data_IF_941104403575
#
_entry.id   IF_941104403575
#
_cell.length_a   1.000
_cell.length_b   1.000
_cell.length_c   1.000
_cell.angle_alpha   90.00
_cell.angle_beta   90.00
_cell.angle_gamma   90.00
#
_symmetry.space_group_name_H-M   'P 1'
#
loop_
_entity.id
_entity.type
_entity.pdbx_description
1 polymer ?
#
# COMPACT_ATOMS: atom_id res chain seq x y z
N UNK A 1 -39.25 41.67 -23.78
CA UNK A 1 -39.71 41.60 -22.03
C UNK A 1 -38.03 41.08 -21.78
N UNK A 2 -37.43 41.90 -20.74
CA UNK A 2 -36.07 41.56 -21.04
C UNK A 2 -36.36 40.80 -18.74
N UNK A 3 -35.37 39.97 -18.77
CA UNK A 3 -34.99 39.16 -17.52
C UNK A 3 -33.47 38.88 -17.38
N UNK A 4 -33.14 39.92 -16.53
CA UNK A 4 -31.66 39.64 -16.05
C UNK A 4 -31.36 38.53 -15.60
N UNK A 5 -29.99 38.53 -16.04
CA UNK A 5 -29.22 37.70 -15.04
C UNK A 5 -28.09 38.01 -14.17
N UNK A 6 -28.21 37.65 -12.93
CA UNK A 6 -27.82 37.56 -11.86
C UNK A 6 -26.32 36.85 -11.71
N UNK A 7 -25.15 38.02 -11.76
CA UNK A 7 -24.04 37.62 -11.89
C UNK A 7 -23.35 37.43 -10.36
N UNK A 8 -23.42 36.16 -10.07
CA UNK A 8 -22.69 36.03 -7.98
C UNK A 8 -21.12 36.05 -8.31
N UNK A 9 -20.23 37.01 -7.79
CA UNK A 9 -19.20 37.28 -7.88
C UNK A 9 -18.82 36.63 -6.22
N UNK A 10 -17.88 35.59 -6.17
CA UNK A 10 -17.16 34.69 -4.89
C UNK A 10 -15.96 35.63 -5.10
N UNK A 11 -15.68 36.60 -3.92
CA UNK A 11 -13.90 36.73 -3.61
C UNK A 11 -13.38 36.15 -2.83
N UNK A 12 -12.41 35.54 -2.84
CA UNK A 12 -11.22 34.37 -1.95
C UNK A 12 -10.35 34.98 -1.47
N UNK A 13 -10.59 35.32 -0.54
CA UNK A 13 -9.78 36.30 0.62
C UNK A 13 -8.10 35.46 0.70
N UNK A 14 -7.70 35.35 0.34
CA UNK A 14 -5.82 34.31 0.38
C UNK A 14 -5.41 35.28 1.80
N UNK A 15 -5.53 34.36 2.67
CA UNK A 15 -4.57 34.94 4.22
C UNK A 15 -2.98 33.90 4.29
N UNK A 16 -2.22 35.10 3.78
CA UNK A 16 -1.09 34.67 4.01
C UNK A 16 -0.25 34.75 5.51
N UNK A 17 -0.15 33.51 6.36
CA UNK A 17 0.63 33.31 7.58
C UNK A 17 1.91 33.31 7.65
N UNK A 18 2.84 33.76 7.13
CA UNK A 18 4.41 33.90 7.48
C UNK A 18 4.79 34.13 8.99
N UNK A 19 5.50 32.64 9.32
CA UNK A 19 6.10 32.80 10.70
C UNK A 19 7.74 32.25 10.05
N UNK A 20 8.44 33.20 9.87
CA UNK A 20 9.97 33.29 9.99
C UNK A 20 10.39 33.36 10.88
N UNK A 21 11.40 32.51 12.09
CA UNK A 21 12.89 32.96 12.76
C UNK A 21 13.61 31.81 12.32
N UNK A 22 15.05 33.16 12.62
CA UNK A 22 16.23 32.82 12.22
C UNK A 22 16.65 32.08 14.10
N UNK A 23 17.12 31.16 14.47
CA UNK A 23 18.09 30.40 14.86
C UNK A 23 19.40 30.85 15.14
N UNK A 24 20.16 31.25 16.05
CA UNK A 24 21.84 31.39 15.45
C UNK A 24 22.32 30.69 15.96
N UNK A 25 23.62 30.38 15.22
CA UNK A 25 24.71 29.51 15.81
C UNK A 25 25.65 30.33 16.87
N UNK A 26 26.07 29.33 17.97
CA UNK A 26 27.20 29.79 18.73
C UNK A 26 28.25 28.78 18.76
N UNK A 27 29.41 29.16 18.68
CA UNK A 27 30.54 28.29 19.03
C UNK A 27 31.18 27.89 20.01
N UNK A 28 31.43 26.80 20.39
CA UNK A 28 32.39 26.31 21.29
C UNK A 28 32.64 26.96 22.50
N UNK A 29 31.97 26.90 23.45
CA UNK A 29 32.66 26.73 25.09
C UNK A 29 33.35 25.69 25.22
N UNK A 30 34.47 25.14 25.80
CA UNK A 30 35.88 24.81 26.71
C UNK A 30 35.34 24.36 28.04
N UNK A 31 34.81 23.10 28.27
CA UNK A 31 34.87 22.48 29.82
C UNK A 31 35.39 21.26 30.09
N UNK A 32 37.17 21.16 30.18
CA UNK A 32 37.03 20.96 31.38
C UNK A 32 36.96 19.41 31.85
N UNK A 33 37.84 18.39 31.67
CA UNK A 33 38.10 17.27 32.18
C UNK A 33 37.12 17.25 33.74
N UNK A 34 36.24 16.47 34.20
CA UNK A 34 35.92 15.81 35.58
C UNK A 34 35.87 14.51 35.67
N UNK A 35 37.28 13.92 36.34
CA UNK A 35 36.65 12.50 37.23
C UNK A 35 35.47 12.20 37.72
N UNK A 36 35.29 11.35 36.93
CA UNK A 36 33.38 10.76 37.69
C UNK A 36 34.24 9.15 37.82
N UNK A 37 34.61 8.80 39.26
CA UNK A 37 34.70 7.44 39.54
C UNK A 37 33.77 6.72 39.25
N UNK A 38 34.32 5.18 38.30
CA UNK A 38 33.62 4.67 38.52
C UNK A 38 33.31 3.32 39.45
N UNK A 39 32.02 3.36 39.76
CA UNK A 39 30.89 3.15 40.68
C UNK A 39 30.65 1.43 40.01
N UNK A 40 31.31 0.63 40.06
CA UNK A 40 30.67 -0.85 40.08
C UNK A 40 30.03 -1.29 40.13
N UNK A 41 28.47 -1.12 39.58
CA UNK A 41 27.14 -1.70 39.88
C UNK A 41 27.19 -3.23 39.54
N UNK A 42 27.52 -4.37 40.25
CA UNK A 42 27.46 -5.56 39.94
C UNK A 42 26.43 -6.11 40.61
N UNK A 43 24.94 -6.58 39.52
CA UNK A 43 24.29 -7.77 39.99
C UNK A 43 23.08 -7.84 40.55
N UNK A 44 22.40 -7.08 39.76
CA UNK A 44 20.89 -8.47 39.94
C UNK A 44 19.89 -7.74 39.17
N UNK A 45 19.85 -7.79 37.73
CA UNK A 45 18.91 -7.81 36.34
C UNK A 45 18.98 -9.12 36.59
N UNK A 46 18.14 -9.77 37.33
CA UNK A 46 17.30 -11.02 37.08
C UNK A 46 15.81 -10.34 36.62
N UNK A 47 16.14 -9.62 35.58
CA UNK A 47 14.98 -9.53 34.36
C UNK A 47 14.74 -10.60 33.72
N UNK A 48 14.34 -11.28 34.08
CA UNK A 48 13.63 -12.78 33.72
C UNK A 48 12.60 -11.86 32.76
N UNK A 49 12.79 -11.74 31.31
CA UNK A 49 11.40 -11.43 30.66
C UNK A 49 10.48 -12.02 30.81
N UNK A 50 9.28 -11.64 31.34
CA UNK A 50 7.87 -12.26 31.27
C UNK A 50 7.72 -12.93 30.34
N UNK A 51 7.60 -13.98 30.59
CA UNK A 51 7.75 -15.08 30.44
C UNK A 51 5.96 -14.91 29.77
N UNK A 52 5.39 -14.00 28.97
CA UNK A 52 4.20 -13.33 29.12
C UNK A 52 3.65 -14.60 27.95
N UNK A 53 2.41 -15.04 27.95
CA UNK A 53 1.85 -15.89 27.79
C UNK A 53 1.58 -16.01 26.44
N UNK A 54 2.00 -16.41 25.37
CA UNK A 54 2.04 -17.04 24.05
C UNK A 54 0.35 -16.76 23.56
N UNK A 55 -0.07 -17.82 24.06
CA UNK A 55 -1.60 -17.72 24.10
C UNK A 55 -2.50 -16.56 24.00
N UNK A 56 -1.58 -15.53 24.98
CA UNK A 56 -2.51 -14.29 25.53
C UNK A 56 -2.19 -13.02 23.89
N UNK A 57 -1.32 -13.68 23.62
CA UNK A 57 -1.12 -12.21 22.00
C UNK A 57 -1.66 -13.02 20.96
N UNK A 58 -1.28 -14.40 20.70
CA UNK A 58 -1.48 -15.38 19.94
C UNK A 58 -3.17 -16.31 19.66
N UNK A 59 -4.28 -14.90 20.08
CA UNK A 59 -5.35 -15.64 20.46
C UNK A 59 -5.93 -16.98 19.65
N UNK A 60 -6.96 -17.64 19.89
CA UNK A 60 -7.26 -18.81 19.21
C UNK A 60 -7.82 -18.22 17.48
N UNK A 61 -8.32 -16.91 17.88
CA UNK A 61 -9.57 -16.76 16.45
C UNK A 61 -9.46 -14.89 16.88
N UNK A 62 -9.01 -13.89 15.82
CA UNK A 62 -8.93 -13.15 15.87
C UNK A 62 -10.45 -12.37 14.28
N UNK A 63 -11.11 -11.56 15.06
CA UNK A 63 -12.21 -10.90 13.74
C UNK A 63 -11.61 -10.01 13.20
N UNK A 64 -12.00 -10.40 11.67
CA UNK A 64 -11.40 -9.12 10.86
C UNK A 64 -12.30 -7.93 10.89
N UNK A 65 -11.87 -6.90 10.51
CA UNK A 65 -12.70 -5.82 10.49
C UNK A 65 -12.72 -4.95 8.52
N UNK A 66 -13.36 -4.45 8.07
CA UNK A 66 -13.26 -3.94 6.54
C UNK A 66 -13.96 -2.98 6.60
N UNK A 67 -13.36 -2.13 5.53
CA UNK A 67 -13.04 -0.56 5.52
C UNK A 67 -13.41 -0.55 3.78
N UNK A 68 -14.90 -0.02 3.33
CA UNK A 68 -14.91 0.57 2.07
C UNK A 68 -13.16 1.38 1.38
N UNK A 69 -13.25 0.67 0.10
CA UNK A 69 -11.90 1.25 -0.57
C UNK A 69 -12.54 2.40 -1.36
N UNK A 70 -12.19 3.75 -1.47
CA UNK A 70 -12.84 4.49 -2.44
C UNK A 70 -11.91 4.54 -3.78
N UNK A 71 -12.81 4.19 -4.70
CA UNK A 71 -11.96 4.39 -5.78
C UNK A 71 -12.44 5.21 -6.67
N UNK A 72 -11.16 6.01 -7.01
CA UNK A 72 -10.97 7.65 -8.33
C UNK A 72 -11.21 7.01 -9.34
N UNK A 73 -12.08 8.09 -10.03
CA UNK A 73 -12.01 7.34 -11.40
C UNK A 73 -10.91 8.02 -12.26
N UNK A 74 -10.38 7.50 -13.33
CA UNK A 74 -9.78 7.97 -13.73
C UNK A 74 -9.88 9.45 -14.65
N UNK A 75 -8.32 9.97 -15.20
CA UNK A 75 -9.15 11.19 -16.23
C UNK A 75 -8.73 10.42 -17.13
N UNK A 76 -9.76 10.94 -18.52
CA UNK A 76 -9.21 11.01 -19.74
C UNK A 76 -8.45 11.89 -20.01
N UNK A 77 -7.38 12.15 -20.61
CA UNK A 77 -6.43 12.93 -21.07
C UNK A 77 -5.64 12.86 -22.62
N UNK A 78 -5.51 13.81 -22.81
CA UNK A 78 -4.89 14.29 -23.86
C UNK A 78 -3.04 13.95 -23.34
N UNK A 79 -2.00 13.44 -24.36
CA UNK A 79 -0.48 13.03 -24.24
C UNK A 79 -0.02 14.98 -24.43
N UNK A 80 0.83 15.16 -23.50
CA UNK A 80 1.27 16.65 -23.41
C UNK A 80 2.63 16.64 -24.50
N UNK A 81 3.17 17.38 -25.18
CA UNK A 81 4.37 17.85 -25.65
C UNK A 81 5.24 18.05 -24.77
N UNK A 82 5.33 17.97 -23.21
CA UNK A 82 6.01 17.82 -22.20
C UNK A 82 6.67 16.31 -21.83
N UNK A 83 5.83 15.74 -21.92
CA UNK A 83 5.87 13.97 -22.08
C UNK A 83 6.81 13.26 -23.36
N UNK A 84 7.57 12.74 -22.72
CA UNK A 84 8.47 11.85 -23.08
C UNK A 84 8.24 10.47 -23.56
N UNK A 85 7.58 10.08 -24.37
CA UNK A 85 7.04 8.33 -23.96
C UNK A 85 8.54 7.06 -23.61
N UNK A 86 8.82 6.58 -23.10
CA UNK A 86 9.72 6.00 -22.95
C UNK A 86 9.21 4.50 -22.82
N UNK A 87 8.18 3.63 -22.54
CA UNK A 87 7.71 2.68 -22.72
C UNK A 87 6.25 2.87 -23.11
N UNK A 88 5.98 1.37 -23.67
CA UNK A 88 5.12 0.79 -24.29
C UNK A 88 4.78 -0.79 -23.43
N UNK A 89 3.71 -0.66 -22.80
CA UNK A 89 3.46 -2.47 -21.93
C UNK A 89 2.53 -2.84 -22.47
N UNK A 90 2.02 -4.31 -22.61
CA UNK A 90 1.33 -4.84 -23.01
C UNK A 90 0.17 -4.72 -21.22
N UNK A 91 -1.05 -4.95 -21.10
CA UNK A 91 -1.51 -4.85 -19.72
C UNK A 91 -2.56 -5.90 -19.57
N UNK A 92 -2.29 -6.73 -20.24
CA UNK A 92 -3.54 -7.25 -20.43
C UNK A 92 -4.63 -7.30 -21.07
N UNK A 93 -5.83 -8.19 -21.32
CA UNK A 93 -7.14 -7.56 -21.78
C UNK A 93 -8.70 -7.80 -21.33
N UNK A 94 -9.46 -6.40 -21.69
CA UNK A 94 -11.12 -6.28 -21.24
C UNK A 94 -11.73 -6.88 -22.35
N UNK A 95 -12.66 -8.02 -22.37
CA UNK A 95 -13.23 -8.77 -23.65
C UNK A 95 -12.93 -8.42 -24.31
N UNK A 96 -11.96 -9.00 -24.67
CA UNK A 96 -10.89 -9.09 -25.63
C UNK A 96 -10.12 -7.80 -26.33
N UNK A 97 -10.19 -6.97 -25.95
CA UNK A 97 -9.66 -5.72 -26.24
C UNK A 97 -8.21 -5.22 -25.30
N UNK A 98 -7.01 -5.07 -26.13
CA UNK A 98 -6.52 -4.92 -25.70
C UNK A 98 -6.23 -3.40 -24.47
N UNK A 99 -5.66 -3.77 -23.15
CA UNK A 99 -5.36 -2.54 -22.15
C UNK A 99 -3.55 -2.41 -22.27
N UNK A 100 -3.06 -1.21 -22.49
CA UNK A 100 -1.62 -1.23 -22.52
C UNK A 100 -1.54 -0.15 -21.54
N UNK A 101 0.12 -0.17 -21.18
CA UNK A 101 -0.05 0.82 -20.33
C UNK A 101 1.35 1.70 -20.96
N UNK A 102 1.37 2.88 -21.32
CA UNK A 102 2.16 4.11 -21.69
C UNK A 102 2.75 4.71 -20.44
N UNK A 103 4.24 4.49 -20.71
CA UNK A 103 4.79 4.69 -19.92
C UNK A 103 5.93 6.08 -20.34
N UNK A 104 5.88 7.43 -19.71
CA UNK A 104 6.17 8.91 -19.77
C UNK A 104 6.76 9.55 -19.05
N UNK A 105 8.14 9.67 -19.30
CA UNK A 105 9.15 10.83 -19.05
C UNK A 105 8.14 12.24 -18.84
N UNK A 106 8.01 13.04 -17.84
CA UNK A 106 7.57 14.45 -17.77
C UNK A 106 9.04 15.42 -17.69
N UNK A 107 9.20 16.02 -18.39
CA UNK A 107 10.55 17.23 -19.27
C UNK A 107 10.23 18.54 -18.62
N UNK A 108 9.01 18.86 -17.72
CA UNK A 108 8.96 19.92 -16.60
C UNK A 108 9.28 19.41 -15.42
N UNK A 109 10.69 19.87 -14.62
CA UNK A 109 10.73 19.58 -13.59
C UNK A 109 10.23 20.19 -12.68
N UNK A 110 9.00 21.40 -12.51
CA UNK A 110 8.31 22.15 -11.46
C UNK A 110 6.68 21.17 -11.82
N UNK A 111 6.79 19.77 -12.39
CA UNK A 111 5.12 19.22 -12.61
C UNK A 111 4.91 18.19 -11.67
N UNK A 112 3.94 17.39 -11.20
CA UNK A 112 4.05 16.30 -10.19
C UNK A 112 4.74 15.35 -10.13
N UNK A 113 5.01 15.07 -11.09
CA UNK A 113 5.61 13.87 -11.68
C UNK A 113 7.16 14.06 -12.55
N UNK A 114 7.48 15.14 -11.96
CA UNK A 114 8.88 15.81 -12.56
C UNK A 114 10.06 15.57 -12.12
N UNK A 115 10.32 14.58 -10.88
CA UNK A 115 11.38 14.02 -10.61
C UNK A 115 11.41 13.00 -11.21
N UNK A 116 13.15 12.82 -11.39
CA UNK A 116 13.59 11.90 -11.70
C UNK A 116 13.22 10.13 -11.41
N UNK A 117 12.89 9.78 -10.63
CA UNK A 117 12.54 8.45 -10.10
C UNK A 117 10.83 8.05 -10.62
N UNK A 118 10.45 9.23 -10.53
CA UNK A 118 8.61 9.50 -11.06
C UNK A 118 8.30 9.34 -12.71
N UNK A 119 7.45 8.82 -12.87
CA UNK A 119 6.68 8.49 -14.49
C UNK A 119 5.29 8.96 -14.29
N UNK A 120 4.81 9.48 -15.72
CA UNK A 120 3.54 9.75 -16.03
C UNK A 120 2.83 8.42 -16.67
N UNK A 121 2.06 7.70 -16.28
CA UNK A 121 1.47 6.19 -16.46
C UNK A 121 0.23 6.68 -16.90
N UNK A 122 -0.22 6.46 -18.15
CA UNK A 122 -1.35 6.43 -18.79
C UNK A 122 -1.96 4.93 -19.23
N UNK A 123 -2.96 4.63 -18.76
CA UNK A 123 -3.73 3.53 -19.07
C UNK A 123 -4.29 3.82 -20.50
N UNK A 124 -4.08 2.82 -21.59
CA UNK A 124 -4.56 2.98 -22.95
C UNK A 124 -5.29 2.01 -23.39
N UNK A 125 -6.76 2.41 -23.17
CA UNK A 125 -7.76 1.15 -24.01
C UNK A 125 -9.33 1.58 -24.48
N UNK A 126 -9.14 1.15 -26.01
CA UNK A 126 -9.33 1.40 -26.98
C UNK A 126 -8.96 3.12 -27.42
N UNK A 127 -9.63 3.78 -27.55
CA UNK A 127 -9.32 5.27 -28.39
C UNK A 127 -8.62 5.77 -27.37
N UNK A 128 -8.94 6.21 -26.11
CA UNK A 128 -9.04 6.34 -24.73
C UNK A 128 -7.82 6.52 -24.35
N UNK A 129 -6.99 7.75 -23.68
CA UNK A 129 -5.96 7.64 -22.49
C UNK A 129 -6.33 7.91 -21.10
N UNK A 130 -6.52 7.07 -20.15
CA UNK A 130 -6.65 7.33 -18.96
C UNK A 130 -5.68 7.31 -17.97
N UNK A 131 -5.17 9.10 -17.16
CA UNK A 131 -4.52 9.21 -16.54
C UNK A 131 -5.15 8.91 -14.98
N UNK A 132 -4.33 8.31 -14.27
CA UNK A 132 -4.73 8.00 -12.51
C UNK A 132 -3.57 9.12 -11.46
N UNK A 133 -4.16 9.65 -10.81
CA UNK A 133 -3.58 10.89 -10.32
C UNK A 133 -2.33 11.12 -9.51
N UNK A 134 -1.73 9.70 -8.85
CA UNK A 134 -0.58 9.35 -8.68
C UNK A 134 0.10 9.35 -9.96
N UNK A 135 1.32 9.16 -9.78
CA UNK A 135 3.02 8.73 -10.41
C UNK A 135 2.94 7.73 -10.58
N UNK A 136 3.41 7.05 -11.45
CA UNK A 136 4.60 5.40 -11.76
C UNK A 136 5.77 5.47 -11.51
N UNK A 137 6.67 4.33 -10.97
CA UNK A 137 7.87 3.98 -11.10
C UNK A 137 8.70 3.89 -12.38
N UNK A 138 9.91 4.62 -12.03
CA UNK A 138 10.83 4.60 -12.97
C UNK A 138 11.17 3.34 -13.68
N UNK A 139 10.92 2.23 -12.63
CA UNK A 139 11.07 0.89 -12.41
C UNK A 139 10.59 0.18 -13.55
N UNK A 140 8.97 0.63 -13.88
CA UNK A 140 7.98 0.34 -14.92
C UNK A 140 9.06 0.34 -16.49
N UNK A 141 10.00 1.09 -16.63
CA UNK A 141 10.95 1.21 -17.77
C UNK A 141 11.80 -0.25 -18.06
N UNK A 142 11.79 -0.99 -16.62
CA UNK A 142 12.78 -1.73 -16.81
C UNK A 142 12.30 -3.51 -17.79
N UNK A 143 13.41 -3.84 -18.55
CA UNK A 143 12.94 -4.77 -19.09
C UNK A 143 13.82 -5.96 -18.08
N UNK A 144 14.25 -5.96 -17.29
CA UNK A 144 14.67 -6.98 -16.04
C UNK A 144 13.72 -7.91 -15.74
N UNK A 145 13.35 -9.30 -16.19
CA UNK A 145 12.47 -10.24 -14.88
C UNK A 145 13.20 -10.23 -13.43
N UNK A 146 13.88 -9.59 -13.23
CA UNK A 146 14.49 -9.86 -11.65
C UNK A 146 13.77 -8.76 -10.46
N UNK A 147 12.92 -7.82 -11.00
CA UNK A 147 11.91 -6.91 -11.00
C UNK A 147 10.76 -7.18 -10.84
N UNK A 148 10.74 -8.63 -10.96
CA UNK A 148 8.85 -8.96 -9.71
C UNK A 148 8.04 -8.23 -9.68
N UNK A 149 6.80 -7.87 -9.75
CA UNK A 149 6.26 -6.85 -9.13
C UNK A 149 6.01 -5.41 -9.30
N UNK A 150 6.68 -4.92 -10.68
CA UNK A 150 6.50 -3.33 -10.59
C UNK A 150 5.15 -3.40 -11.69
N UNK A 151 4.82 -4.26 -12.53
CA UNK A 151 3.41 -4.57 -13.22
C UNK A 151 3.22 -5.67 -12.68
N UNK A 152 1.67 -5.99 -12.17
CA UNK A 152 1.13 -7.12 -11.62
C UNK A 152 0.12 -7.44 -12.29
N UNK A 153 -0.70 -8.29 -13.42
CA UNK A 153 -1.92 -8.79 -13.52
C UNK A 153 -2.86 -9.37 -12.85
N UNK A 154 -4.12 -9.04 -12.18
CA UNK A 154 -4.49 -9.43 -11.54
C UNK A 154 -6.05 -10.17 -11.90
N UNK A 155 -6.68 -10.08 -12.81
CA UNK A 155 -7.98 -9.91 -13.29
C UNK A 155 -9.24 -10.76 -12.39
N UNK A 156 -8.58 -10.00 -11.04
CA UNK A 156 -9.70 -10.06 -9.95
C UNK A 156 -11.34 -9.85 -10.23
N UNK A 157 -12.49 -10.67 -9.88
CA UNK A 157 -13.60 -10.22 -10.38
C UNK A 157 -14.57 -10.61 -9.04
N UNK A 158 -15.58 -10.29 -9.22
CA UNK A 158 -16.66 -10.36 -7.74
C UNK A 158 -17.22 -11.43 -8.26
N UNK A 159 -17.63 -12.71 -7.40
CA UNK A 159 -18.26 -13.36 -7.37
C UNK A 159 -19.68 -13.25 -7.78
N UNK A 160 -20.01 -12.21 -7.19
CA UNK A 160 -21.86 -11.24 -7.54
C UNK A 160 -21.47 -11.40 -9.25
N UNK A 161 -22.18 -11.81 -10.16
CA UNK A 161 -22.33 -11.14 -11.20
C UNK A 161 -23.15 -9.98 -11.80
N UNK A 162 -23.79 -9.38 -10.68
CA UNK A 162 -24.10 -8.26 -10.80
C UNK A 162 -23.35 -7.16 -10.31
N UNK A 163 -21.99 -7.05 -10.20
CA UNK A 163 -20.94 -6.68 -9.22
C UNK A 163 -19.98 -6.67 -10.36
N UNK A 164 -20.06 -6.56 -11.84
CA UNK A 164 -19.00 -6.54 -12.69
C UNK A 164 -17.45 -5.87 -12.44
N UNK A 165 -17.54 -5.55 -11.61
CA UNK A 165 -16.11 -4.40 -11.38
C UNK A 165 -14.91 -5.54 -11.53
N UNK A 166 -13.64 -5.54 -12.62
CA UNK A 166 -12.47 -6.13 -12.08
C UNK A 166 -11.47 -5.30 -12.00
N UNK A 167 -10.80 -6.43 -10.52
CA UNK A 167 -9.28 -5.14 -10.17
C UNK A 167 -8.30 -5.84 -11.76
N UNK A 168 -8.19 -5.61 -12.40
CA UNK A 168 -7.57 -5.31 -13.40
C UNK A 168 -6.17 -5.72 -12.82
N UNK A 169 -5.91 -5.08 -12.51
CA UNK A 169 -3.87 -5.14 -12.32
C UNK A 169 -3.82 -3.90 -11.58
N UNK A 170 -1.92 -3.70 -11.11
CA UNK A 170 -1.55 -2.66 -10.22
C UNK A 170 0.28 -2.59 -10.67
N UNK A 171 0.29 -1.26 -10.52
CA UNK A 171 1.58 -1.34 -10.75
C UNK A 171 2.21 -0.20 -9.63
N UNK A 172 3.47 -0.26 -9.70
CA UNK A 172 4.31 0.12 -8.80
C UNK A 172 4.67 1.63 -8.79
N UNK A 173 4.28 2.50 -7.78
CA UNK A 173 3.81 3.78 -7.49
C UNK A 173 5.20 4.63 -7.13
N UNK A 174 5.09 5.61 -8.11
CA UNK A 174 6.69 6.69 -7.99
C UNK A 174 6.50 7.19 -6.61
N UNK A 175 5.47 7.79 -5.78
CA UNK A 175 5.23 8.37 -4.41
C UNK A 175 5.54 7.51 -3.66
N UNK A 176 6.40 7.91 -2.15
CA UNK A 176 6.55 7.44 -0.86
C UNK A 176 7.53 6.09 -0.79
N UNK A 177 8.17 6.46 -2.07
CA UNK A 177 9.03 4.85 -1.80
C UNK A 177 8.42 3.29 -2.03
N UNK A 178 9.21 2.81 -2.07
CA UNK A 178 9.18 1.07 -3.10
C UNK A 178 7.40 0.33 -1.85
N UNK A 179 6.89 -0.59 -2.59
CA UNK A 179 5.58 -1.34 -1.98
C UNK A 179 4.41 -0.51 -2.27
N UNK A 180 4.63 0.53 -2.77
CA UNK A 180 2.95 0.95 -2.82
C UNK A 180 2.65 0.74 -4.40
N UNK A 181 2.02 0.37 -4.42
CA UNK A 181 1.00 0.03 -5.55
C UNK A 181 -0.27 0.97 -6.08
N UNK A 182 -0.11 0.59 -7.20
CA UNK A 182 -1.53 1.69 -7.90
C UNK A 182 -2.37 1.10 -8.76
N UNK A 183 -3.55 0.43 -8.28
CA UNK A 183 -4.65 -0.30 -8.92
C UNK A 183 -5.29 0.43 -9.84
N UNK A 184 -5.87 -0.61 -11.02
CA UNK A 184 -6.44 -0.42 -11.69
C UNK A 184 -7.92 -1.34 -12.11
N UNK A 185 -8.91 -0.60 -11.76
CA UNK A 185 -10.30 -1.20 -11.28
C UNK A 185 -11.06 -0.39 -12.66
N UNK A 186 -11.23 -2.20 -13.77
CA UNK A 186 -12.52 -1.25 -14.88
C UNK A 186 -13.72 -1.66 -14.41
N UNK A 187 -14.62 -0.81 -14.43
CA UNK A 187 -16.51 -0.76 -14.32
C UNK A 187 -16.93 -1.18 -15.83
N UNK A 188 -17.23 -2.57 -15.94
CA UNK A 188 -17.80 -2.34 -17.71
C UNK A 188 -19.26 -1.98 -17.92
N UNK A 189 -20.17 -1.66 -16.72
CA UNK A 189 -21.42 -1.40 -16.81
C UNK A 189 -21.57 0.03 -16.99
N UNK A 190 -20.86 0.62 -16.47
CA UNK A 190 -20.35 2.42 -16.63
C UNK A 190 -19.07 2.45 -17.60
N UNK A 191 -18.57 1.61 -17.91
CA UNK A 191 -17.48 1.51 -19.05
C UNK A 191 -16.47 2.84 -18.80
N UNK A 192 -16.25 2.60 -17.63
CA UNK A 192 -15.41 3.64 -16.75
C UNK A 192 -14.14 2.90 -16.02
N UNK A 193 -12.88 3.59 -16.09
CA UNK A 193 -11.80 3.11 -15.19
C UNK A 193 -11.51 4.01 -13.81
N UNK A 194 -11.55 2.84 -12.79
CA UNK A 194 -11.45 3.56 -11.55
C UNK A 194 -9.95 3.15 -11.28
N UNK A 195 -9.31 3.66 -10.19
CA UNK A 195 -7.89 3.54 -9.44
C UNK A 195 -7.66 3.84 -8.24
N UNK A 196 -7.21 3.29 -7.00
CA UNK A 196 -6.73 3.53 -5.94
C UNK A 196 -5.46 3.21 -5.67
N UNK A 197 -4.88 3.39 -4.67
CA UNK A 197 -3.10 3.42 -3.77
C UNK A 197 -3.55 2.51 -2.23
N UNK A 198 -2.95 1.30 -2.90
CA UNK A 198 -2.50 0.38 -1.34
C UNK A 198 -1.02 -0.51 -1.29
N UNK A 199 -0.70 -0.43 -0.03
CA UNK A 199 0.79 -1.06 0.31
C UNK A 199 0.72 -2.40 -0.12
N UNK A 200 1.55 -2.55 -0.45
CA UNK A 200 1.90 -4.27 -0.96
C UNK A 200 1.90 -4.48 -2.20
N UNK A 201 2.20 -5.82 -2.48
CA UNK A 201 2.14 -6.73 -3.62
C UNK A 201 0.99 -7.05 -3.41
N UNK A 202 0.94 -7.14 -4.28
CA UNK A 202 -0.95 -7.90 -4.56
C UNK A 202 -0.63 -9.21 -5.16
N UNK A 203 -1.78 -10.03 -4.97
CA UNK A 203 -2.17 -11.50 -5.15
C UNK A 203 -3.52 -12.05 -5.34
N UNK A 204 -4.12 -12.55 -5.77
CA UNK A 204 -5.66 -13.34 -5.51
C UNK A 204 -5.26 -14.54 -5.74
N UNK A 205 -5.86 -15.28 -4.49
CA UNK A 205 -5.98 -16.27 -3.76
C UNK A 205 -7.08 -16.42 -2.96
N UNK A 206 -7.66 -18.04 -3.68
CA UNK A 206 -8.89 -18.60 -3.06
C UNK A 206 -8.68 -18.96 -1.85
N UNK A 207 -7.80 -18.26 -0.44
CA UNK A 207 -7.56 -18.13 1.43
C UNK A 207 -8.67 -19.31 1.85
N UNK A 208 -9.82 -19.28 1.69
CA UNK A 208 -10.23 -20.63 2.44
C UNK A 208 -10.78 -21.47 1.40
N UNK A 209 -10.69 -21.73 0.54
CA UNK A 209 -11.09 -23.10 -0.37
C UNK A 209 -12.66 -23.14 -0.71
N UNK A 210 -13.31 -21.87 -0.96
CA UNK A 210 -14.81 -22.22 -1.51
C UNK A 210 -14.75 -21.95 -2.95
N UNK A 211 -13.84 -21.66 -3.30
CA UNK A 211 -14.06 -21.24 -5.02
C UNK A 211 -13.87 -19.79 -5.49
N UNK A 212 -13.95 -18.88 -4.25
CA UNK A 212 -13.90 -17.11 -4.05
C UNK A 212 -12.72 -17.17 -3.82
N UNK A 213 -12.07 -16.05 -5.17
CA UNK A 213 -10.92 -15.48 -4.29
C UNK A 213 -11.04 -14.61 -3.86
N UNK A 214 -10.16 -13.89 -2.84
CA UNK A 214 -9.86 -13.07 -1.98
C UNK A 214 -9.06 -12.41 -2.52
N UNK A 215 -8.42 -11.05 -2.69
CA UNK A 215 -7.70 -9.93 -3.23
C UNK A 215 -6.42 -9.73 -2.11
N UNK A 216 -5.19 -10.39 -1.96
CA UNK A 216 -4.53 -10.02 -1.00
C UNK A 216 -3.02 -9.00 -0.77
N UNK A 217 -3.07 -8.45 -0.20
CA UNK A 217 -1.50 -7.22 -0.14
C UNK A 217 -0.91 -7.79 0.73
N UNK A 218 0.33 -7.80 0.12
CA UNK A 218 1.52 -8.44 0.95
C UNK A 218 2.99 -7.00 1.06
N UNK A 219 2.28 -6.62 2.33
CA UNK A 219 3.67 -5.59 2.78
C UNK A 219 4.37 -6.34 2.60
N UNK A 220 6.16 -6.09 2.24
CA UNK A 220 7.18 -6.79 2.27
C UNK A 220 8.08 -5.95 3.80
N UNK A 221 7.48 -4.96 3.79
CA UNK A 221 8.41 -4.37 5.51
C UNK A 221 8.51 -3.21 4.46
N UNK A 222 8.95 -2.39 5.25
CA UNK A 222 9.75 -1.09 5.13
C UNK A 222 10.08 -0.43 6.16
N UNK A 223 11.17 0.13 6.40
CA UNK A 223 11.83 0.50 7.86
C UNK A 223 11.54 -0.25 9.20
N UNK A 224 11.12 0.59 9.59
CA UNK A 224 10.16 0.26 10.96
C UNK A 224 8.96 -0.81 11.05
N UNK A 225 8.73 -0.44 9.61
CA UNK A 225 7.26 -1.53 9.50
C UNK A 225 7.72 -2.89 8.92
N UNK A 226 7.05 -3.89 9.76
CA UNK A 226 7.55 -5.07 9.47
C UNK A 226 6.63 -5.61 8.43
N UNK A 227 6.63 -6.97 7.42
CA UNK A 227 5.73 -7.45 6.52
C UNK A 227 4.45 -7.58 7.23
N UNK A 228 3.16 -7.79 6.58
CA UNK A 228 2.49 -7.72 6.96
C UNK A 228 1.16 -7.73 5.78
N UNK A 229 -0.14 -8.35 6.33
CA UNK A 229 -0.94 -8.76 5.10
C UNK A 229 -2.15 -7.72 5.07
N UNK A 230 -2.57 -7.67 4.24
CA UNK A 230 -4.29 -6.96 4.31
C UNK A 230 -4.58 -7.88 3.07
N UNK A 231 -6.30 -7.71 3.31
CA UNK A 231 -6.88 -8.68 2.57
C UNK A 231 -8.50 -8.22 2.04
N UNK A 232 -8.49 -7.54 0.49
CA UNK A 232 -9.12 -7.11 0.27
C UNK A 232 -10.56 -8.28 -0.14
N UNK A 233 -11.80 -7.98 -0.56
CA UNK A 233 -12.90 -8.94 -1.02
C UNK A 233 -14.15 -7.41 -1.60
N UNK A 234 -14.60 -8.40 -2.18
CA UNK A 234 -15.84 -7.26 -3.08
C UNK A 234 -17.46 -7.77 -1.92
N UNK A 235 -17.72 -6.62 -1.40
CA UNK A 235 -18.91 -6.46 -0.92
C UNK A 235 -19.92 -5.90 -1.36
N UNK A 236 -21.13 -6.81 -2.51
CA UNK A 236 -21.54 -6.19 -3.24
C UNK A 236 -20.84 -4.97 -4.36
N UNK A 237 -21.30 -4.23 -4.89
CA UNK A 237 -20.62 -3.47 -5.81
C UNK A 237 -19.03 -2.74 -5.01
N UNK A 238 -18.81 -2.65 -4.26
CA UNK A 238 -17.96 -2.04 -3.23
C UNK A 238 -16.81 -2.95 -3.14
N UNK A 239 -15.50 -2.85 -3.03
CA UNK A 239 -14.44 -3.08 -2.74
C UNK A 239 -14.51 -2.78 -1.35
N UNK A 240 -13.64 -3.61 -0.59
CA UNK A 240 -13.33 -3.22 1.24
C UNK A 240 -11.97 -4.09 1.67
N UNK A 241 -11.31 -3.78 2.00
CA UNK A 241 -10.04 -3.98 2.81
C UNK A 241 -9.80 -4.43 3.80
N UNK A 242 -9.84 -5.47 4.94
CA UNK A 242 -8.81 -5.88 5.91
C UNK A 242 -8.23 -4.84 6.79
N UNK A 243 -8.24 -4.62 7.60
CA UNK A 243 -7.31 -4.05 8.67
C UNK A 243 -5.91 -4.59 8.81
N UNK A 244 -4.74 -4.29 8.72
CA UNK A 244 -3.33 -5.45 8.32
C UNK A 244 -4.03 -6.60 9.63
N UNK A 245 -3.16 -7.27 9.05
CA UNK A 245 -3.29 -8.63 10.50
C UNK A 245 -2.91 -8.40 11.39
N UNK A 246 -1.16 -7.92 10.84
CA UNK A 246 -0.72 -7.62 12.64
C UNK A 246 -1.14 -6.70 13.46
N UNK A 247 -1.76 -5.82 13.37
CA UNK A 247 -2.38 -4.75 13.88
C UNK A 247 -3.33 -5.50 14.58
N UNK A 248 -4.37 -6.90 14.65
CA UNK A 248 -5.10 -7.43 15.57
C UNK A 248 -4.29 -7.78 16.57
N UNK A 249 -3.35 -7.82 16.45
CA UNK A 249 -2.24 -8.19 17.70
C UNK A 249 -1.69 -6.99 18.44
N UNK A 250 -2.19 -7.04 19.70
CA UNK A 250 -2.19 -6.39 21.29
C UNK A 250 -0.47 -6.33 21.71
N UNK A 251 0.23 -6.44 20.87
CA UNK A 251 1.50 -6.44 21.53
C UNK A 251 2.20 -5.06 21.74
N UNK A 252 3.24 -5.08 22.85
CA UNK A 252 3.66 -4.18 23.44
C UNK A 252 5.13 -4.00 22.58
N UNK A 253 5.22 -2.43 22.27
CA UNK A 253 6.42 -1.79 22.03
C UNK A 253 7.53 -2.14 21.68
N UNK A 254 7.74 -3.09 22.57
CA UNK A 254 9.19 -3.72 22.07
C UNK A 254 8.98 -5.02 21.47
N UNK A 255 8.32 -5.61 20.99
CA UNK A 255 7.79 -7.05 20.05
C UNK A 255 7.75 -6.20 18.67
N UNK A 256 7.88 -6.70 17.25
CA UNK A 256 7.78 -6.79 16.31
C UNK A 256 6.87 -7.95 15.73
N UNK A 257 5.70 -7.74 15.06
CA UNK A 257 5.24 -8.77 14.55
C UNK A 257 5.23 -8.30 13.05
N UNK A 258 5.46 -9.62 12.56
CA UNK A 258 5.24 -10.14 10.70
C UNK A 258 4.35 -11.62 10.44
N UNK A 259 3.45 -10.68 9.37
CA UNK A 259 2.69 -11.76 8.70
C UNK A 259 3.08 -12.01 7.03
N UNK A 260 2.61 -12.65 6.56
CA UNK A 260 2.96 -13.35 5.39
C UNK A 260 1.81 -14.30 4.82
N UNK A 261 1.66 -14.32 3.61
CA UNK A 261 0.72 -15.53 2.89
C UNK A 261 1.36 -16.86 2.57
N UNK A 262 1.17 -17.85 3.19
CA UNK A 262 1.44 -19.37 3.05
C UNK A 262 0.88 -20.40 2.44
N UNK A 263 0.62 -20.98 0.80
CA UNK A 263 -0.16 -21.89 0.85
C UNK A 263 -1.63 -22.09 1.17
N UNK A 264 -2.29 -20.39 0.99
CA UNK A 264 -3.69 -20.37 1.42
C UNK A 264 -3.50 -19.99 3.06
N UNK A 265 -2.54 -20.04 3.65
CA UNK A 265 -2.81 -19.44 5.17
C UNK A 265 -2.02 -18.01 5.48
N UNK A 266 -2.21 -17.56 6.72
CA UNK A 266 -1.53 -16.28 6.89
C UNK A 266 -0.68 -17.27 8.12
N UNK A 267 0.54 -17.07 8.29
CA UNK A 267 1.61 -17.17 8.84
C UNK A 267 1.88 -15.58 9.58
N UNK A 268 2.47 -15.87 10.87
CA UNK A 268 2.63 -14.89 12.06
C UNK A 268 3.60 -15.20 12.59
N UNK A 269 4.46 -14.53 12.55
CA UNK A 269 5.98 -14.47 13.48
C UNK A 269 6.05 -12.81 14.29
N UNK A 270 6.18 -13.30 15.63
CA UNK A 270 6.41 -12.29 16.56
C UNK A 270 8.08 -12.12 17.22
N UNK A 271 8.50 -11.31 17.11
CA UNK A 271 10.47 -11.27 17.61
C UNK A 271 10.20 -10.23 18.85
N UNK A 272 10.68 -10.63 19.60
CA UNK A 272 11.23 -9.93 20.66
C UNK A 272 12.52 -8.63 20.51
N UNK A 273 12.78 -8.99 19.70
CA UNK A 273 14.19 -7.58 19.09
C UNK A 273 15.41 -8.45 20.15
N UNK A 274 15.20 -9.05 20.63
CA UNK A 274 16.71 -10.02 21.84
C UNK A 274 16.96 -10.96 20.35
N UNK A 275 18.36 -10.25 20.38
CA UNK A 275 19.33 -10.85 19.38
C UNK A 275 19.68 -12.36 19.52
N UNK A 276 19.15 -12.91 20.14
CA UNK A 276 19.26 -14.45 20.74
C UNK A 276 18.12 -15.22 20.85
N UNK A 277 16.83 -14.62 20.42
CA UNK A 277 15.68 -15.52 20.80
C UNK A 277 14.87 -15.80 19.42
N UNK A 278 14.89 -17.40 19.46
CA UNK A 278 13.61 -17.68 17.82
C UNK A 278 12.86 -16.91 17.89
N UNK A 279 12.05 -16.72 16.78
CA UNK A 279 10.56 -15.73 16.62
C UNK A 279 9.97 -16.62 17.28
N UNK A 280 9.07 -16.57 17.74
CA UNK A 280 7.37 -17.20 18.30
C UNK A 280 6.71 -17.16 16.65
N UNK A 281 5.98 -18.23 15.98
CA UNK A 281 5.81 -18.40 14.86
C UNK A 281 4.23 -18.98 15.02
N UNK A 282 2.88 -19.00 14.68
CA UNK A 282 1.90 -19.66 14.38
C UNK A 282 1.56 -19.59 13.04
N UNK A 283 0.33 -19.99 12.31
CA UNK A 283 -0.72 -19.87 11.21
C UNK A 283 -1.36 -19.90 11.68
N UNK A 284 -2.39 -19.37 10.43
CA UNK A 284 -3.63 -19.09 11.24
C UNK A 284 -4.79 -18.93 9.54
N UNK A 285 -5.69 -20.18 9.53
CA UNK A 285 -6.59 -20.39 8.65
C UNK A 285 -7.45 -19.37 8.65
N UNK A 286 -7.77 -18.64 6.98
CA UNK A 286 -8.76 -17.28 6.82
C UNK A 286 -10.04 -17.94 6.28
N UNK A 287 -11.33 -16.97 6.79
CA UNK A 287 -12.41 -17.05 6.48
C UNK A 287 -12.89 -15.67 6.54
N UNK A 288 -14.13 -15.17 5.77
CA UNK A 288 -14.47 -13.98 5.42
C UNK A 288 -14.37 -12.68 6.09
N UNK A 289 -14.60 -13.34 7.78
CA UNK A 289 -14.38 -12.20 8.82
C UNK A 289 -13.84 -13.01 10.08
N UNK A 290 -12.82 -13.90 9.80
CA UNK A 290 -12.43 -13.85 10.69
C UNK A 290 -11.36 -15.05 10.60
N UNK A 291 -9.87 -14.74 11.63
CA UNK A 291 -8.59 -15.36 11.38
C UNK A 291 -9.01 -16.44 12.08
N UNK A 292 -8.37 -17.89 12.16
CA UNK A 292 -8.91 -19.01 13.30
C UNK A 292 -7.20 -19.88 13.04
N UNK A 293 -6.35 -19.63 14.56
CA UNK A 293 -5.37 -20.70 14.42
C UNK A 293 -5.22 -21.85 14.69
N UNK A 294 -4.59 -22.15 13.41
CA UNK A 294 -4.38 -23.82 13.37
C UNK A 294 -3.19 -23.97 14.32
N UNK A 295 -3.66 -24.90 15.09
CA UNK A 295 -3.03 -25.77 16.04
C UNK A 295 -1.57 -25.89 15.17
N UNK A 296 -0.41 -25.95 16.07
CA UNK A 296 0.50 -26.70 15.76
C UNK A 296 0.66 -28.10 16.38
N UNK A 297 0.36 -29.29 15.40
CA UNK A 297 -0.17 -30.56 16.28
C UNK A 297 1.59 -31.02 16.44
#
# INVERSE_FOLDING_TARGET
>A
MSARAILLSIGMTIVLSSCGSNEKVRPNGDRSSEHQTATTIDTARDNAAPTQNLDEWMKPEFNLSYQPIELSPLEQVEVKDSWKLTKTQSFGQINGETVTLSVYQEQDEASICGAGYERIVLLDYREGHYKYMGCGNTSLESDDPVREGTLILLDYRSADKAASKIVHGAIDGGVNGPGLMTYYVYDPVQNRWYGFDQWGLPSVNDLDGDGTEELVFQFQGLHMNPPDVSIGRWNGPGLEISATVTSLLELPGQYRAAATVEDHQIAFSIDSGEESSEPLSTSYSYSPERLTRMDVR
#
